data_IF_896019419491
#
_entry.id   IF_896019419491
#
_cell.length_a   1.000
_cell.length_b   1.000
_cell.length_c   1.000
_cell.angle_alpha   90.00
_cell.angle_beta   90.00
_cell.angle_gamma   90.00
#
_symmetry.space_group_name_H-M   'P 1'
#
loop_
_entity.id
_entity.type
_entity.pdbx_description
1 polymer ?
#
# COMPACT_ATOMS: atom_id res chain seq x y z
N UNK A 1 1.12 -15.44 -23.07
CA UNK A 1 0.61 -15.75 -21.96
C UNK A 1 0.63 -15.00 -20.86
N UNK A 2 -0.81 -14.30 -20.50
CA UNK A 2 -0.95 -13.32 -18.87
C UNK A 2 -0.37 -13.98 -17.58
N UNK A 3 0.41 -13.43 -16.92
CA UNK A 3 1.24 -13.94 -15.87
C UNK A 3 -0.36 -14.01 -14.62
N UNK A 4 0.18 -14.63 -13.42
CA UNK A 4 -0.69 -14.97 -12.50
C UNK A 4 -0.59 -13.71 -11.81
N UNK A 5 0.50 -12.82 -11.84
CA UNK A 5 0.47 -11.52 -11.10
C UNK A 5 -0.33 -10.11 -11.57
N UNK A 6 -0.68 -10.63 -13.13
CA UNK A 6 -0.86 -9.49 -14.14
C UNK A 6 -2.32 -9.62 -13.52
N UNK A 7 -3.27 -11.32 -13.84
CA UNK A 7 -4.64 -11.20 -13.36
C UNK A 7 -4.56 -11.08 -11.67
N UNK A 8 -4.08 -11.47 -10.97
CA UNK A 8 -4.52 -10.89 -9.64
C UNK A 8 -4.38 -9.39 -9.27
N UNK A 9 -3.50 -8.88 -10.36
CA UNK A 9 -3.55 -6.69 -10.32
C UNK A 9 -4.99 -6.54 -10.79
N UNK A 10 -5.14 -7.28 -12.05
CA UNK A 10 -6.51 -6.79 -12.83
C UNK A 10 -8.01 -7.20 -11.55
N UNK A 11 -7.67 -8.10 -10.32
CA UNK A 11 -8.74 -8.78 -9.68
C UNK A 11 -8.55 -7.54 -8.77
N UNK A 12 -7.50 -6.71 -7.85
CA UNK A 12 -7.37 -6.00 -7.26
C UNK A 12 -7.96 -4.60 -7.56
N UNK A 13 -7.81 -4.52 -9.11
CA UNK A 13 -7.85 -2.61 -9.88
C UNK A 13 -9.50 -2.88 -10.12
N UNK A 14 -10.24 -4.48 -10.22
CA UNK A 14 -11.66 -4.50 -10.73
C UNK A 14 -12.14 -4.13 -9.23
N UNK A 15 -11.57 -5.04 -7.86
CA UNK A 15 -12.36 -4.80 -6.37
C UNK A 15 -12.43 -3.26 -6.03
N UNK A 16 -11.29 -2.24 -6.58
CA UNK A 16 -10.74 -1.15 -6.19
C UNK A 16 -11.87 -0.04 -6.90
N UNK A 17 -12.11 -0.23 -8.69
CA UNK A 17 -13.34 -0.06 -9.18
C UNK A 17 -14.68 -0.07 -8.37
N UNK A 18 -14.53 -1.18 -8.10
CA UNK A 18 -15.74 -1.58 -7.40
C UNK A 18 -16.40 -0.87 -5.96
N UNK A 19 -15.48 -0.80 -5.15
CA UNK A 19 -15.17 0.49 -4.22
C UNK A 19 -15.61 1.95 -4.89
N UNK A 20 -14.66 2.25 -5.68
CA UNK A 20 -14.91 3.46 -6.35
C UNK A 20 -16.30 3.80 -6.74
N UNK A 21 -17.12 2.83 -7.56
CA UNK A 21 -18.44 2.87 -7.47
C UNK A 21 -19.67 2.76 -6.39
N UNK A 22 -18.99 1.89 -5.78
CA UNK A 22 -19.90 2.54 -4.53
C UNK A 22 -19.89 3.80 -4.10
N UNK A 23 -18.64 4.52 -3.89
CA UNK A 23 -18.72 5.71 -3.12
C UNK A 23 -19.70 6.47 -4.15
N UNK A 24 -19.72 6.80 -5.40
CA UNK A 24 -20.13 7.56 -6.23
C UNK A 24 -22.11 6.92 -5.95
N UNK A 25 -22.25 5.73 -5.69
CA UNK A 25 -23.63 5.57 -5.47
C UNK A 25 -24.42 5.72 -4.25
N UNK A 26 -23.02 5.72 -3.21
CA UNK A 26 -23.86 5.78 -1.81
C UNK A 26 -23.28 7.07 -0.96
N UNK A 27 -22.46 7.88 -1.97
CA UNK A 27 -21.12 8.59 -1.63
C UNK A 27 -21.35 10.07 -0.45
N UNK A 28 -23.09 10.09 0.35
CA UNK A 28 -23.10 11.17 1.08
C UNK A 28 -22.50 10.31 2.73
N UNK A 29 -21.75 9.97 2.53
CA UNK A 29 -20.89 9.59 3.86
C UNK A 29 -20.12 10.88 4.63
N UNK A 30 -20.30 10.51 5.71
CA UNK A 30 -19.55 11.86 6.25
C UNK A 30 -17.70 11.12 6.25
N UNK A 31 -17.48 12.32 7.09
CA UNK A 31 -16.22 12.25 6.75
C UNK A 31 -14.97 10.95 7.24
N UNK A 32 -15.54 10.40 8.08
CA UNK A 32 -15.28 9.40 8.77
C UNK A 32 -15.08 7.85 7.88
N UNK A 33 -16.13 7.26 7.21
CA UNK A 33 -16.23 6.30 6.22
C UNK A 33 -15.72 7.08 4.94
N UNK A 34 -15.69 8.14 4.55
CA UNK A 34 -15.01 8.32 3.27
C UNK A 34 -13.41 8.10 3.54
N UNK A 35 -13.21 8.31 4.57
CA UNK A 35 -11.24 8.41 4.67
C UNK A 35 -11.12 6.84 4.58
N UNK A 36 -11.82 5.98 5.59
CA UNK A 36 -11.87 4.37 5.53
C UNK A 36 -12.35 3.60 3.86
N UNK A 37 -12.78 4.29 3.25
CA UNK A 37 -13.26 3.50 2.20
C UNK A 37 -11.77 4.37 1.11
N UNK A 38 -11.18 5.17 1.18
CA UNK A 38 -9.83 5.52 0.78
C UNK A 38 -9.09 5.10 1.11
N UNK A 39 -8.81 4.89 2.07
CA UNK A 39 -7.74 3.66 2.74
C UNK A 39 -8.13 2.20 2.51
N UNK A 40 -9.22 1.59 2.47
CA UNK A 40 -8.85 0.40 1.81
C UNK A 40 -9.17 0.25 0.48
N UNK A 41 -9.75 1.47 -0.52
CA UNK A 41 -9.30 1.52 -1.59
C UNK A 41 -7.70 1.39 -2.33
N UNK A 42 -7.06 2.45 -1.24
CA UNK A 42 -5.31 2.72 -1.72
C UNK A 42 -4.96 0.59 -1.14
N UNK A 43 -4.74 0.38 -0.20
CA UNK A 43 -4.33 -0.82 0.36
C UNK A 43 -5.04 -1.66 -1.08
N UNK A 44 -6.28 -2.24 -1.17
CA UNK A 44 -6.15 -3.04 -2.33
C UNK A 44 -5.32 -2.88 -3.25
N UNK A 45 -5.48 -1.68 -3.66
CA UNK A 45 -5.29 -1.17 -5.58
C UNK A 45 -3.66 -1.70 -5.68
N UNK A 46 -2.61 -1.09 -4.18
CA UNK A 46 -1.26 -1.65 -4.18
C UNK A 46 -0.91 -2.89 -3.54
N UNK A 47 -1.72 -3.61 -1.99
CA UNK A 47 -1.33 -4.52 -1.67
C UNK A 47 -2.07 -5.59 -1.84
N UNK A 48 -3.43 -5.64 -2.63
CA UNK A 48 -4.02 -6.56 -2.29
C UNK A 48 -3.70 -7.71 -3.49
N UNK A 49 -3.12 -7.78 -4.80
CA UNK A 49 -2.51 -8.54 -5.10
C UNK A 49 -1.68 -9.23 -4.36
N UNK A 50 -0.86 -8.58 -3.92
CA UNK A 50 0.86 -9.01 -2.92
C UNK A 50 0.26 -9.97 -2.19
N UNK A 51 -1.18 -9.27 -1.10
CA UNK A 51 -1.50 -10.16 -0.07
C UNK A 51 -2.04 -11.39 -0.84
N UNK A 52 -2.73 -11.21 -2.14
CA UNK A 52 -3.60 -12.56 -2.33
C UNK A 52 -2.60 -13.69 -2.76
N UNK A 53 -1.54 -13.52 -3.63
CA UNK A 53 -0.28 -14.20 -4.31
C UNK A 53 0.44 -15.02 -3.19
N UNK A 54 0.92 -14.17 -1.66
CA UNK A 54 1.52 -14.30 -0.68
C UNK A 54 0.95 -15.28 0.20
N UNK A 55 -0.73 -15.33 0.38
CA UNK A 55 -1.22 -16.21 1.09
C UNK A 55 -1.35 -17.26 0.64
N UNK A 56 -1.46 -17.59 -1.11
CA UNK A 56 -1.31 -18.70 -1.52
C UNK A 56 0.13 -19.00 -1.64
N UNK A 57 1.09 -18.40 -1.15
CA UNK A 57 2.56 -18.99 -1.10
C UNK A 57 3.62 -18.99 -2.80
N UNK A 58 2.40 -18.62 -3.71
CA UNK A 58 3.29 -18.18 -5.26
C UNK A 58 4.48 -16.80 -4.90
N UNK A 59 5.61 -17.51 -5.22
CA UNK A 59 6.74 -17.03 -5.46
C UNK A 59 7.31 -16.69 -6.82
N UNK A 60 6.35 -16.76 -8.00
CA UNK A 60 7.31 -17.53 -9.02
C UNK A 60 8.11 -16.45 -9.87
N UNK A 61 6.86 -14.75 -10.10
CA UNK A 61 7.96 -13.38 -10.01
C UNK A 61 8.51 -13.05 -9.07
N UNK A 62 7.52 -12.58 -8.13
CA UNK A 62 8.24 -12.29 -7.10
C UNK A 62 8.14 -13.17 -5.54
N UNK A 63 9.19 -13.27 -4.81
CA UNK A 63 9.28 -14.19 -3.66
C UNK A 63 8.43 -13.76 -2.53
N UNK A 64 8.12 -14.65 -1.88
CA UNK A 64 6.56 -14.36 -0.78
C UNK A 64 7.23 -13.40 0.19
N UNK A 65 8.42 -13.83 0.69
CA UNK A 65 9.03 -12.70 1.56
C UNK A 65 8.96 -11.48 1.00
N UNK A 66 9.20 -11.31 -0.14
CA UNK A 66 9.19 -9.83 -0.67
C UNK A 66 7.54 -9.27 -0.85
N UNK A 67 6.40 -9.94 -1.00
CA UNK A 67 5.50 -9.70 -0.87
C UNK A 67 5.10 -9.04 0.50
N UNK A 68 5.29 -9.96 1.23
CA UNK A 68 4.94 -9.31 3.02
C UNK A 68 5.67 -7.77 2.97
N UNK A 69 6.86 -8.05 2.95
CA UNK A 69 7.76 -6.73 3.26
C UNK A 69 7.10 -5.43 2.32
N UNK A 70 6.28 -6.26 1.33
CA UNK A 70 5.53 -4.70 0.25
C UNK A 70 4.35 -4.19 0.95
N UNK A 71 3.63 -5.49 1.20
CA UNK A 71 2.38 -5.57 2.12
C UNK A 71 2.85 -4.74 3.22
N UNK A 72 3.58 -5.16 4.17
CA UNK A 72 4.07 -3.89 4.98
C UNK A 72 4.23 -2.48 5.06
N UNK A 73 4.79 -2.05 4.14
CA UNK A 73 5.01 -0.44 3.18
C UNK A 73 4.11 -0.08 3.23
N UNK A 74 3.08 -0.92 2.19
CA UNK A 74 1.76 -0.16 2.01
C UNK A 74 0.47 0.31 2.93
N UNK A 75 0.96 -0.97 4.48
CA UNK A 75 0.11 -0.21 5.43
C UNK A 75 0.61 0.53 6.09
N UNK A 76 1.62 0.92 6.12
CA UNK A 76 2.47 1.78 6.85
C UNK A 76 2.31 2.89 6.12
N UNK A 77 2.34 3.14 4.77
CA UNK A 77 1.94 4.65 3.99
C UNK A 77 0.46 4.71 4.27
N UNK A 78 -0.89 3.83 4.35
CA UNK A 78 -1.68 3.98 4.28
C UNK A 78 -2.06 4.19 5.95
N UNK A 79 -1.30 3.41 7.03
CA UNK A 79 -1.76 4.32 8.17
C UNK A 79 -1.57 5.44 8.37
N UNK A 80 0.32 6.12 7.74
CA UNK A 80 -0.09 7.52 8.19
C UNK A 80 -0.69 8.41 6.96
N UNK A 81 -1.29 8.23 6.01
CA UNK A 81 -2.13 9.00 5.29
C UNK A 81 -3.36 9.29 6.34
N UNK A 82 -3.59 7.94 6.69
CA UNK A 82 -5.38 8.08 7.93
C UNK A 82 -4.93 9.09 8.91
N UNK A 83 -3.79 9.29 9.50
CA UNK A 83 -2.92 9.87 10.50
C UNK A 83 -2.85 11.59 9.96
N UNK A 84 -2.30 11.75 9.07
CA UNK A 84 -2.04 13.16 8.04
C UNK A 84 -3.62 13.50 8.17
N UNK A 85 -4.15 12.92 7.27
CA UNK A 85 -5.99 13.37 7.19
C UNK A 85 -6.45 14.01 8.65
N UNK A 86 -6.15 12.91 9.55
CA UNK A 86 -7.12 13.18 11.03
C UNK A 86 -5.96 14.27 11.64
N UNK A 87 -4.69 14.31 12.23
CA UNK A 87 -3.79 15.03 12.81
C UNK A 87 -2.52 15.78 11.95
N UNK A 88 -2.77 15.85 10.94
CA UNK A 88 -1.94 16.66 10.24
C UNK A 88 -1.29 18.18 10.25
N UNK A 89 -2.66 18.93 11.01
CA UNK A 89 -2.33 20.45 11.79
C UNK A 89 -1.70 20.29 12.59
N UNK A 90 -1.50 19.11 13.71
CA UNK A 90 -0.83 19.27 15.01
C UNK A 90 0.53 19.03 14.65
N UNK A 91 0.81 19.99 15.34
CA UNK A 91 2.81 20.45 15.44
C UNK A 91 2.94 19.39 16.49
N UNK A 92 4.84 19.00 16.39
CA UNK A 92 5.19 18.67 17.41
C UNK A 92 6.74 19.19 16.68
N UNK A 93 7.53 20.12 18.16
CA UNK A 93 8.17 20.30 18.14
C UNK A 93 8.40 21.42 17.15
N UNK A 94 7.55 22.07 16.27
CA UNK A 94 7.18 23.26 15.70
C UNK A 94 7.49 22.28 14.16
N UNK A 95 7.53 21.81 13.74
CA UNK A 95 6.74 21.10 12.34
C UNK A 95 5.52 20.25 12.35
N UNK A 96 4.71 20.54 11.64
CA UNK A 96 3.61 20.09 10.82
C UNK A 96 3.71 18.49 11.17
N UNK A 97 2.97 17.61 11.46
CA UNK A 97 2.36 15.77 11.59
C UNK A 97 2.45 15.44 10.31
N UNK A 98 1.95 16.33 9.57
CA UNK A 98 1.82 15.76 7.93
C UNK A 98 3.10 15.71 7.46
N UNK A 99 3.81 16.69 7.58
CA UNK A 99 5.52 16.90 6.96
C UNK A 99 5.94 16.01 7.40
N UNK A 100 6.03 15.47 8.77
CA UNK A 100 6.64 14.18 9.44
C UNK A 100 6.39 12.60 8.77
N UNK A 101 4.59 12.94 8.77
CA UNK A 101 4.61 11.53 8.65
C UNK A 101 5.35 11.43 7.10
N UNK A 102 4.80 12.62 5.99
CA UNK A 102 5.21 12.47 4.75
C UNK A 102 7.12 12.09 4.98
N UNK A 103 7.53 12.63 5.51
CA UNK A 103 9.41 12.45 5.32
C UNK A 103 9.36 10.91 5.78
N UNK A 104 8.54 10.13 7.03
CA UNK A 104 8.94 9.13 7.23
C UNK A 104 8.54 7.98 6.34
N UNK A 105 7.41 8.26 5.64
CA UNK A 105 6.62 7.27 4.06
C UNK A 105 7.94 7.50 3.33
N UNK A 106 8.65 8.57 3.04
CA UNK A 106 9.25 8.71 2.46
C UNK A 106 10.80 7.97 2.32
N UNK A 107 11.58 8.09 3.57
CA UNK A 107 12.27 6.87 4.33
C UNK A 107 12.10 6.03 4.07
N UNK A 108 11.30 5.27 4.22
CA UNK A 108 10.38 3.87 4.28
C UNK A 108 10.64 3.30 2.49
N UNK A 109 10.27 3.87 1.89
CA UNK A 109 10.35 4.04 0.67
C UNK A 109 11.32 3.33 0.43
N UNK A 110 11.94 4.58 0.29
CA UNK A 110 13.58 4.51 0.05
C UNK A 110 14.58 3.28 0.61
N UNK A 111 14.34 2.92 2.14
CA UNK A 111 14.70 2.11 2.36
C UNK A 111 14.36 0.91 2.30
N UNK A 112 13.34 0.48 2.04
CA UNK A 112 12.83 -0.63 1.18
C UNK A 112 13.12 -1.01 -0.38
N UNK A 113 13.49 0.24 -1.34
CA UNK A 113 14.04 -0.18 -2.21
C UNK A 113 15.52 -0.23 -2.09
N UNK A 114 16.15 0.52 -1.46
CA UNK A 114 17.49 -0.48 -1.47
C UNK A 114 17.36 -1.01 -0.71
N UNK A 115 16.77 -2.14 0.44
CA UNK A 115 16.89 -3.44 0.65
C UNK A 115 16.71 -4.28 -0.72
N UNK A 116 15.53 -4.39 -1.58
CA UNK A 116 14.85 -5.12 -2.30
C UNK A 116 15.87 -5.11 -3.38
N UNK A 117 16.87 -4.21 -3.62
CA UNK A 117 17.94 -4.00 -5.07
C UNK A 117 19.36 -4.64 -4.23
N UNK A 118 19.61 -4.41 -3.10
CA UNK A 118 20.56 -5.00 -2.74
C UNK A 118 20.48 -6.87 -2.33
N UNK A 119 18.99 -7.60 -2.06
CA UNK A 119 18.63 -8.48 -1.98
C UNK A 119 19.14 -9.06 -3.30
N UNK A 120 18.32 -9.00 -4.36
CA UNK A 120 18.44 -9.20 -5.49
C UNK A 120 19.60 -9.12 -6.37
N UNK A 121 20.53 -8.35 -5.98
CA UNK A 121 21.87 -8.32 -6.61
C UNK A 121 22.60 -9.41 -5.94
N UNK A 122 22.09 -9.75 -4.68
CA UNK A 122 23.02 -10.84 -3.81
C UNK A 122 22.82 -12.49 -4.42
N UNK A 123 21.10 -12.29 -4.53
CA UNK A 123 20.44 -13.77 -5.61
C UNK A 123 21.08 -13.98 -6.60
N UNK A 124 21.75 -13.07 -7.15
CA UNK A 124 21.68 -12.71 -8.57
C UNK A 124 23.17 -13.10 -8.39
N UNK A 125 23.74 -13.40 -7.73
CA UNK A 125 25.84 -13.94 -7.24
C UNK A 125 25.67 -15.04 -6.97
N UNK A 126 24.29 -15.62 -6.15
CA UNK A 126 24.77 -17.09 -5.74
C UNK A 126 24.18 -17.89 -6.80
#
# INVERSE_FOLDING_TARGET
>A
MVSRDTIAQFGAVAVAMALAALSAQFGDLNAAPSLLLAAATYLVLFAGSHVYLALRGDGEAVPVAARWRFVGLVLGAVAAFVAAVRYGGVEVAGVRLETLLAAVVGVSVLGYWGYEIRDGYRTARS
#
